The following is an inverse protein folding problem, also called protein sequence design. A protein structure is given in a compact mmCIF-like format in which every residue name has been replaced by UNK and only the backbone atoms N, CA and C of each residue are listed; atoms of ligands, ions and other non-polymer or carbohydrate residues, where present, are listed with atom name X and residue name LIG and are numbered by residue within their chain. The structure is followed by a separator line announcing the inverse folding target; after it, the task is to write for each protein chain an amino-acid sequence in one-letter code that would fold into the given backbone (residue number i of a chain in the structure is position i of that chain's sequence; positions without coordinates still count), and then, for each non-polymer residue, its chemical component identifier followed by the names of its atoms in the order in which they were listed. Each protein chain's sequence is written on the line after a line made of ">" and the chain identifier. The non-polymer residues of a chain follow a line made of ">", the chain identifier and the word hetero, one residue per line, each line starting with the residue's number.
data_IF_075940178117
#
_entry.id   IF_075940178117
#
_cell.length_a   1.000
_cell.length_b   1.000
_cell.length_c   1.000
_cell.angle_alpha   90.00
_cell.angle_beta   90.00
_cell.angle_gamma   90.00
#
_symmetry.space_group_name_H-M   'P 1'
#
loop_
_entity.id
_entity.type
_entity.pdbx_description
1 polymer ?
#
# COMPACT_ATOMS: atom_id res chain seq x y z
N UNK A 1 -13.79 -13.87 24.27
CA UNK A 1 -13.40 -12.50 24.10
C UNK A 1 -14.85 -11.99 24.05
N UNK A 2 -15.54 -11.10 24.60
CA UNK A 2 -16.72 -10.25 24.79
C UNK A 2 -17.01 -9.29 23.49
N UNK A 3 -18.33 -9.14 23.33
CA UNK A 3 -18.84 -8.30 22.38
C UNK A 3 -18.52 -6.60 23.08
N UNK A 4 -18.20 -5.72 21.94
CA UNK A 4 -18.59 -3.95 22.69
C UNK A 4 -19.50 -3.76 22.99
N UNK A 5 -20.62 -4.16 21.89
CA UNK A 5 -21.73 -3.78 22.14
C UNK A 5 -23.12 -4.39 22.87
N UNK A 6 -23.16 -5.52 23.53
CA UNK A 6 -24.02 -6.36 24.20
C UNK A 6 -23.49 -7.03 25.61
N UNK A 7 -22.36 -6.75 26.06
CA UNK A 7 -21.57 -7.44 27.32
C UNK A 7 -21.96 -8.93 26.80
N UNK A 8 -21.68 -9.74 25.76
CA UNK A 8 -21.88 -11.36 25.57
C UNK A 8 -21.21 -11.75 24.64
N UNK A 9 -20.41 -12.93 25.03
CA UNK A 9 -19.01 -13.95 24.67
C UNK A 9 -19.41 -13.75 22.99
N UNK A 10 -18.23 -13.54 22.12
CA UNK A 10 -18.07 -13.45 20.50
C UNK A 10 -18.33 -15.47 20.60
N UNK A 11 -18.94 -15.93 19.77
CA UNK A 11 -19.30 -17.19 19.54
C UNK A 11 -19.32 -17.34 18.04
N UNK A 12 -19.91 -16.59 17.22
CA UNK A 12 -20.36 -16.76 15.62
C UNK A 12 -19.14 -15.79 15.05
N UNK A 13 -19.01 -15.94 13.82
CA UNK A 13 -18.65 -15.60 12.68
C UNK A 13 -19.12 -15.43 11.37
N UNK A 14 -19.50 -14.20 10.72
CA UNK A 14 -20.17 -13.56 9.60
C UNK A 14 -19.23 -13.95 8.38
N UNK A 15 -19.49 -14.68 7.79
CA UNK A 15 -18.23 -15.27 6.55
C UNK A 15 -18.26 -13.96 5.62
N UNK A 16 -19.51 -13.59 5.10
CA UNK A 16 -19.49 -12.06 4.18
C UNK A 16 -18.37 -11.00 4.82
N UNK A 17 -18.80 -10.31 6.07
CA UNK A 17 -18.17 -9.21 6.32
C UNK A 17 -16.67 -9.85 7.59
N UNK A 18 -16.35 -10.79 7.76
CA UNK A 18 -15.41 -11.50 8.04
C UNK A 18 -15.18 -10.64 9.53
N UNK A 19 -16.19 -10.80 10.67
CA UNK A 19 -16.44 -10.18 11.70
C UNK A 19 -16.94 -11.09 12.56
N UNK A 20 -16.17 -11.41 13.75
CA UNK A 20 -16.86 -12.07 15.07
C UNK A 20 -17.92 -11.00 15.38
N UNK A 21 -18.97 -12.05 16.21
CA UNK A 21 -20.32 -11.82 16.05
C UNK A 21 -20.45 -12.35 17.78
N UNK A 22 -21.14 -11.60 18.40
CA UNK A 22 -22.41 -12.32 19.53
C UNK A 22 -23.36 -12.64 18.99
N UNK A 23 -24.14 -13.50 19.85
CA UNK A 23 -25.94 -14.39 19.22
C UNK A 23 -26.60 -13.03 19.39
N UNK A 24 -26.44 -11.73 20.19
CA UNK A 24 -27.60 -10.31 20.27
C UNK A 24 -27.06 -9.86 18.60
N UNK A 25 -25.67 -9.35 18.27
CA UNK A 25 -25.42 -8.90 16.93
C UNK A 25 -26.27 -9.39 16.05
N UNK A 26 -26.27 -10.66 15.47
CA UNK A 26 -27.05 -11.59 14.66
C UNK A 26 -28.34 -10.83 14.45
N UNK A 27 -29.46 -10.94 15.78
CA UNK A 27 -30.53 -10.46 15.70
C UNK A 27 -31.03 -8.51 15.73
N UNK A 28 -29.96 -7.99 16.13
CA UNK A 28 -30.02 -6.42 16.36
C UNK A 28 -29.38 -6.05 15.10
N UNK A 29 -28.48 -6.45 14.56
CA UNK A 29 -27.44 -5.65 13.71
C UNK A 29 -27.40 -6.48 12.12
N UNK A 30 -27.18 -7.43 12.31
CA UNK A 30 -27.39 -8.35 11.01
C UNK A 30 -28.27 -9.16 10.65
N UNK A 31 -29.71 -8.70 11.31
CA UNK A 31 -31.19 -8.87 10.61
C UNK A 31 -31.62 -7.77 9.80
N UNK A 32 -30.77 -6.94 10.38
CA UNK A 32 -31.56 -5.53 9.89
C UNK A 32 -30.33 -4.58 8.98
N UNK A 33 -29.10 -5.33 8.37
CA UNK A 33 -28.65 -4.81 7.02
C UNK A 33 -29.52 -4.76 6.37
N UNK A 34 -29.92 -3.96 5.65
CA UNK A 34 -30.91 -3.72 4.73
C UNK A 34 -30.63 -4.26 3.15
N UNK A 35 -29.37 -4.66 3.26
CA UNK A 35 -28.87 -5.78 2.00
C UNK A 35 -29.18 -7.10 1.88
N UNK A 36 -30.38 -7.29 1.11
CA UNK A 36 -30.99 -8.81 1.44
C UNK A 36 -30.57 -9.90 0.79
N UNK A 37 -29.19 -9.63 1.41
CA UNK A 37 -28.04 -11.18 1.54
C UNK A 37 -28.28 -11.53 2.49
N UNK A 38 -28.49 -12.58 2.80
CA UNK A 38 -28.58 -13.28 4.19
C UNK A 38 -27.05 -14.09 4.09
N UNK A 39 -26.24 -13.04 5.44
CA UNK A 39 -25.00 -13.50 6.74
C UNK A 39 -24.80 -14.94 6.54
N UNK A 40 -24.05 -15.57 6.00
CA UNK A 40 -23.98 -16.51 6.00
C UNK A 40 -22.85 -16.69 7.54
N UNK A 41 -23.25 -17.42 8.70
CA UNK A 41 -22.80 -17.33 9.70
C UNK A 41 -22.96 -19.03 10.68
N UNK A 42 -21.50 -18.67 11.06
CA UNK A 42 -20.96 -19.70 11.47
C UNK A 42 -20.24 -20.13 13.18
N UNK A 43 -20.50 -20.97 13.61
CA UNK A 43 -19.48 -20.90 14.66
C UNK A 43 -18.45 -20.50 14.55
N UNK A 44 -17.53 -19.25 15.34
CA UNK A 44 -16.06 -19.15 15.83
C UNK A 44 -15.06 -20.37 15.88
N UNK A 45 -15.71 -21.59 16.64
CA UNK A 45 -14.77 -22.91 16.45
C UNK A 45 -14.82 -23.36 15.27
N UNK A 46 -15.42 -23.15 13.88
CA UNK A 46 -15.34 -23.63 12.83
C UNK A 46 -15.08 -23.05 11.33
N UNK A 47 -14.77 -21.03 12.26
CA UNK A 47 -14.26 -20.37 11.06
C UNK A 47 -12.62 -20.23 11.03
N UNK A 48 -12.13 -21.17 11.92
CA UNK A 48 -10.69 -20.70 12.63
C UNK A 48 -10.10 -21.21 11.19
N UNK A 49 -10.52 -21.73 10.09
CA UNK A 49 -10.22 -22.40 8.70
C UNK A 49 -10.33 -21.23 8.02
N UNK A 50 -11.42 -21.11 7.74
CA UNK A 50 -11.54 -19.24 7.00
C UNK A 50 -10.56 -18.22 7.34
N UNK A 51 -10.38 -17.63 8.38
CA UNK A 51 -9.72 -17.18 9.26
C UNK A 51 -8.27 -17.31 8.79
N UNK A 52 -7.81 -18.22 8.96
CA UNK A 52 -6.11 -18.53 8.58
C UNK A 52 -6.28 -18.22 6.10
N UNK A 53 -7.05 -18.62 5.99
CA UNK A 53 -7.75 -18.89 4.42
C UNK A 53 -7.27 -16.95 3.73
N UNK A 54 -8.41 -16.32 5.14
CA UNK A 54 -8.31 -14.99 4.82
C UNK A 54 -6.89 -14.17 5.05
N UNK A 55 -6.05 -14.63 6.62
CA UNK A 55 -5.15 -14.54 6.90
C UNK A 55 -3.60 -14.16 5.33
N UNK A 56 -3.58 -15.84 4.84
CA UNK A 56 -2.65 -16.48 3.64
C UNK A 56 -3.12 -15.00 2.51
N UNK A 57 -4.22 -15.14 2.20
CA UNK A 57 -4.54 -14.20 1.03
C UNK A 57 -4.08 -12.47 1.40
N UNK A 58 -4.46 -12.28 2.69
CA UNK A 58 -3.95 -10.99 3.14
C UNK A 58 -2.40 -10.55 3.14
N UNK A 59 -1.91 -11.59 3.56
CA UNK A 59 -0.44 -12.14 3.24
C UNK A 59 0.71 -11.81 2.36
N UNK A 60 -0.12 -12.93 0.78
CA UNK A 60 -0.03 -12.57 -0.39
C UNK A 60 -0.08 -11.46 -1.06
N UNK A 61 -1.14 -10.50 -0.91
CA UNK A 61 -1.96 -9.31 -1.04
C UNK A 61 -0.36 -8.55 -0.93
N UNK A 62 0.10 -8.09 0.36
CA UNK A 62 0.76 -8.13 1.22
C UNK A 62 2.38 -7.42 0.79
N UNK A 63 2.61 -9.13 0.92
CA UNK A 63 3.97 -9.09 -0.30
C UNK A 63 3.84 -8.48 -1.96
N UNK A 64 3.07 -9.26 -2.33
CA UNK A 64 3.27 -8.25 -3.87
C UNK A 64 3.40 -6.68 -4.39
N UNK A 65 2.30 -6.39 -3.13
CA UNK A 65 2.66 -4.96 -2.77
C UNK A 65 4.05 -4.43 -2.46
N UNK A 66 4.39 -4.79 -1.59
CA UNK A 66 5.96 -4.67 -1.12
C UNK A 66 6.90 -5.23 -2.13
N UNK A 67 6.77 -5.94 -3.28
CA UNK A 67 7.74 -6.08 -4.47
C UNK A 67 7.27 -4.72 -5.28
N UNK A 68 6.59 -4.45 -5.47
CA UNK A 68 5.80 -3.51 -6.46
C UNK A 68 6.50 -1.82 -6.23
N UNK A 69 6.55 -2.03 -4.59
CA UNK A 69 6.93 -0.72 -3.79
C UNK A 69 8.58 -0.82 -4.27
N UNK A 70 9.21 -1.62 -4.19
CA UNK A 70 10.55 -2.26 -4.26
C UNK A 70 11.06 -1.79 -5.82
N UNK A 71 10.11 -1.77 -6.62
CA UNK A 71 10.38 -2.06 -7.88
C UNK A 71 9.93 -0.36 -8.26
N UNK A 72 9.31 0.35 -7.66
CA UNK A 72 8.72 2.03 -8.07
C UNK A 72 10.32 2.46 -7.18
N UNK A 73 10.85 2.23 -6.04
CA UNK A 73 11.98 2.63 -5.24
C UNK A 73 13.00 2.69 -5.90
N UNK A 74 13.44 1.25 -6.70
CA UNK A 74 14.68 1.18 -7.54
C UNK A 74 14.47 1.96 -8.67
N UNK A 75 13.06 2.13 -9.64
CA UNK A 75 13.22 2.73 -10.78
C UNK A 75 13.72 4.79 -10.38
N UNK A 76 12.68 4.98 -9.25
CA UNK A 76 13.04 6.55 -8.61
C UNK A 76 14.45 6.97 -8.34
N UNK A 77 15.32 5.89 -7.83
CA UNK A 77 16.75 5.74 -7.22
C UNK A 77 17.42 6.18 -8.52
N UNK A 78 17.28 5.38 -9.67
CA UNK A 78 18.15 5.20 -11.20
C UNK A 78 17.35 6.32 -12.06
N UNK A 79 16.45 7.15 -11.58
CA UNK A 79 15.98 8.42 -12.52
C UNK A 79 16.33 9.27 -11.84
N UNK A 80 17.04 9.87 -10.58
CA UNK A 80 17.45 10.90 -9.83
C UNK A 80 18.98 10.30 -10.39
N UNK A 81 19.66 9.20 -10.19
CA UNK A 81 21.22 9.33 -10.46
C UNK A 81 21.06 9.66 -11.63
N UNK A 82 20.37 9.53 -13.17
CA UNK A 82 20.33 9.94 -14.55
C UNK A 82 20.28 10.87 -14.46
N UNK A 83 19.25 12.01 -13.94
CA UNK A 83 19.25 13.48 -13.57
C UNK A 83 19.80 14.10 -13.21
N UNK A 84 20.66 13.76 -12.00
CA UNK A 84 22.34 14.17 -11.68
C UNK A 84 23.64 14.16 -12.52
N UNK A 85 23.40 12.93 -13.15
CA UNK A 85 24.43 13.03 -14.42
C UNK A 85 24.13 13.96 -15.36
N UNK A 86 23.12 13.89 -15.91
CA UNK A 86 22.63 14.78 -16.93
C UNK A 86 22.84 16.10 -16.35
N UNK A 87 22.55 17.15 -15.25
CA UNK A 87 22.55 17.83 -14.67
C UNK A 87 24.40 18.64 -14.81
N UNK A 88 25.23 17.44 -14.45
CA UNK A 88 26.26 17.39 -14.45
C UNK A 88 27.10 18.22 -15.57
N UNK A 89 27.00 17.30 -16.56
CA UNK A 89 27.11 17.62 -18.76
C UNK A 89 26.64 18.17 -18.38
N UNK A 90 25.40 19.10 -18.09
CA UNK A 90 24.74 20.13 -18.76
C UNK A 90 25.40 21.61 -18.09
N UNK A 91 25.89 21.71 -16.91
CA UNK A 91 27.03 21.77 -16.22
C UNK A 91 28.40 22.56 -16.62
N UNK A 92 29.01 21.49 -16.97
CA UNK A 92 30.15 21.59 -17.69
C UNK A 92 30.42 21.72 -18.96
N UNK A 93 29.30 21.77 -20.16
CA UNK A 93 29.05 22.31 -21.58
C UNK A 93 29.10 23.64 -20.98
N UNK A 94 28.54 24.48 -20.14
CA UNK A 94 28.00 25.86 -19.80
C UNK A 94 29.29 26.32 -19.27
N UNK A 95 30.40 26.23 -18.55
CA UNK A 95 31.50 26.10 -18.15
C UNK A 95 32.64 26.55 -19.26
N UNK A 96 32.48 25.15 -19.98
CA UNK A 96 33.47 25.21 -21.29
C UNK A 96 33.15 26.14 -22.19
N UNK A 97 31.77 26.38 -22.42
CA UNK A 97 31.50 27.50 -23.76
C UNK A 97 31.73 28.47 -22.93
N UNK A 98 31.73 28.97 -21.96
CA UNK A 98 31.93 30.58 -21.23
C UNK A 98 33.36 30.73 -21.15
N UNK A 99 34.19 29.60 -19.79
CA UNK A 99 35.60 29.57 -20.77
C UNK A 99 36.25 29.96 -22.12
N UNK A 100 35.68 29.53 -22.77
CA UNK A 100 36.31 29.53 -24.73
C UNK A 100 35.58 30.99 -25.28
N UNK A 101 35.02 31.62 -24.47
CA UNK A 101 34.28 32.61 -25.06
C UNK A 101 35.46 33.48 -24.12
N UNK A 102 35.59 33.62 -23.26
CA UNK A 102 36.67 34.62 -22.26
C UNK A 102 37.93 34.45 -23.11
N UNK A 103 38.56 33.45 -23.38
CA UNK A 103 39.75 33.19 -24.21
C UNK A 103 39.34 33.78 -25.31
N UNK A 104 38.13 33.92 -26.16
CA UNK A 104 38.39 35.07 -27.40
C UNK A 104 38.59 36.37 -27.58
N UNK A 105 38.25 36.56 -26.64
CA UNK A 105 37.55 37.74 -26.23
C UNK A 105 39.23 38.51 -25.54
N UNK A 106 39.94 38.04 -24.99
CA UNK A 106 41.20 38.31 -24.58
C UNK A 106 42.35 38.42 -25.76
N UNK A 107 41.73 37.86 -26.95
CA UNK A 107 42.68 37.32 -27.68
C UNK A 107 42.61 38.65 -28.61
N UNK A 108 41.48 39.10 -28.37
CA UNK A 108 40.99 40.66 -29.40
C UNK A 108 41.62 41.59 -29.00
N UNK A 109 42.00 41.82 -27.64
CA UNK A 109 42.11 42.99 -26.92
C UNK A 109 44.32 43.50 -27.31
N UNK A 110 44.55 42.63 -27.45
CA UNK A 110 45.99 42.47 -27.82
C UNK A 110 46.52 43.14 -29.11
#
# INVERSE_FOLDING_TARGET
>A
MKCRQHDDFLSLYCVKHKETLCVQCVYDDHSHRKTGSKCEITSLKNSEQLIKEDIEIFRKFMLQKQEEIQKIQQSLLFNMQTFDISLKKQQNYLIGYFQGFIHQLGKTNE
#
